data_IF_175949923980
#
_entry.id   IF_175949923980
#
_cell.length_a   1.000
_cell.length_b   1.000
_cell.length_c   1.000
_cell.angle_alpha   90.00
_cell.angle_beta   90.00
_cell.angle_gamma   90.00
#
_symmetry.space_group_name_H-M   'P 1'
#
loop_
_entity.id
_entity.type
_entity.pdbx_description
1 polymer ?
#
# COMPACT_ATOMS: atom_id res chain seq x y z
N UNK A 1 18.67 12.35 -0.64
CA UNK A 1 17.55 11.91 0.26
C UNK A 1 15.91 12.22 0.02
N UNK A 2 15.58 12.61 -0.83
CA UNK A 2 14.09 12.74 -1.81
C UNK A 2 14.12 12.17 -2.92
N UNK A 3 15.17 11.77 -3.63
CA UNK A 3 15.29 11.28 -4.60
C UNK A 3 15.71 9.89 -4.80
N UNK A 4 15.75 9.17 -3.42
CA UNK A 4 15.80 7.97 -3.08
C UNK A 4 14.12 7.28 -2.51
N UNK A 5 13.56 8.43 -1.78
CA UNK A 5 12.17 7.93 -1.71
C UNK A 5 11.72 7.84 -2.35
N UNK A 6 11.47 8.75 -3.18
CA UNK A 6 10.89 8.76 -4.89
C UNK A 6 11.19 7.05 -5.42
N UNK A 7 12.36 6.83 -5.65
CA UNK A 7 13.29 5.21 -6.30
C UNK A 7 12.35 4.51 -5.25
N UNK A 8 12.38 4.32 -3.63
CA UNK A 8 11.95 3.01 -3.02
C UNK A 8 10.17 3.03 -3.35
N UNK A 9 9.59 3.87 -3.36
CA UNK A 9 8.20 4.27 -3.94
C UNK A 9 8.03 3.04 -5.88
N UNK A 10 8.77 3.70 -6.58
CA UNK A 10 8.62 3.58 -7.95
C UNK A 10 9.11 2.07 -8.04
N UNK A 11 9.83 1.65 -7.29
CA UNK A 11 10.02 -0.06 -7.13
C UNK A 11 9.04 -0.21 -6.70
N UNK A 12 8.24 -0.02 -5.69
CA UNK A 12 7.77 -0.95 -5.08
C UNK A 12 6.19 -0.50 -6.26
N UNK A 13 5.82 0.54 -6.68
CA UNK A 13 5.03 0.46 -7.38
C UNK A 13 4.79 -0.59 -8.52
N UNK A 14 6.12 -0.54 -9.42
CA UNK A 14 6.84 -1.58 -10.25
C UNK A 14 6.83 -3.00 -10.09
N UNK A 15 6.79 -3.08 -8.74
CA UNK A 15 6.54 -4.88 -8.01
C UNK A 15 5.25 -5.30 -7.73
N UNK A 16 4.14 -3.93 -7.61
CA UNK A 16 2.93 -4.83 -7.22
C UNK A 16 2.32 -4.28 -8.21
N UNK A 17 2.54 -3.84 -9.40
CA UNK A 17 1.56 -4.01 -10.83
C UNK A 17 1.84 -5.65 -11.11
N UNK A 18 2.72 -5.85 -11.32
CA UNK A 18 2.94 -8.02 -11.49
C UNK A 18 2.10 -8.63 -10.82
N UNK A 19 2.24 -7.90 -9.09
CA UNK A 19 1.88 -8.85 -8.25
C UNK A 19 0.06 -8.89 -8.41
N UNK A 20 -0.61 -7.73 -8.89
CA UNK A 20 -2.10 -7.84 -9.04
C UNK A 20 -2.53 -7.65 -10.40
N UNK A 21 -1.21 -8.42 -11.46
CA UNK A 21 -1.62 -9.09 -12.18
C UNK A 21 -1.51 -10.65 -12.03
N UNK A 22 -0.89 -11.45 -11.31
CA UNK A 22 -0.43 -12.80 -10.97
C UNK A 22 -1.78 -13.12 -9.94
N UNK A 23 -2.64 -12.23 -9.48
CA UNK A 23 -3.50 -12.30 -8.39
C UNK A 23 -4.86 -12.17 -9.50
N UNK A 24 -4.63 -11.37 -10.16
CA UNK A 24 -5.93 -11.20 -11.39
C UNK A 24 -6.42 -12.23 -11.88
N UNK A 25 -4.93 -13.10 -12.65
CA UNK A 25 -5.00 -14.47 -13.25
C UNK A 25 -4.94 -15.77 -12.25
N UNK A 26 -4.93 -15.52 -11.00
CA UNK A 26 -5.11 -16.63 -10.33
C UNK A 26 -5.90 -17.50 -10.49
N UNK A 27 -6.10 -19.03 -10.81
CA UNK A 27 -7.11 -19.87 -11.61
C UNK A 27 -6.33 -21.52 -10.18
N UNK A 28 -5.17 -21.17 -9.51
CA UNK A 28 -5.40 -22.54 -8.70
C UNK A 28 -4.43 -22.12 -7.13
N UNK A 29 -5.26 -22.11 -5.79
CA UNK A 29 -4.59 -22.26 -4.50
C UNK A 29 -3.13 -21.79 -4.88
N UNK A 30 -2.00 -22.64 -5.38
CA UNK A 30 -0.70 -22.28 -5.22
C UNK A 30 -0.39 -21.01 -5.92
N UNK A 31 -1.11 -20.82 -7.02
CA UNK A 31 -0.83 -19.11 -7.58
C UNK A 31 -1.23 -18.13 -6.67
N UNK A 32 -2.57 -18.43 -6.21
CA UNK A 32 -3.17 -17.35 -5.12
C UNK A 32 -2.29 -17.36 -4.16
N UNK A 33 -1.59 -17.89 -3.18
CA UNK A 33 -0.87 -17.92 -2.43
C UNK A 33 0.62 -16.94 -2.68
N UNK A 34 1.03 -17.54 -3.49
CA UNK A 34 2.33 -16.88 -4.42
C UNK A 34 2.10 -15.38 -4.91
N UNK A 35 1.11 -15.36 -5.44
CA UNK A 35 1.14 -13.60 -5.82
C UNK A 35 0.62 -12.87 -4.30
N UNK A 36 -0.02 -13.65 -3.16
CA UNK A 36 -0.12 -12.85 -2.05
C UNK A 36 1.19 -12.51 -1.36
N UNK A 37 1.67 -13.64 -1.38
CA UNK A 37 3.40 -13.11 -0.89
C UNK A 37 3.81 -11.59 -1.53
N UNK A 38 3.93 -11.82 -2.96
CA UNK A 38 4.65 -11.28 -3.71
C UNK A 38 3.94 -9.47 -3.53
N UNK A 39 2.41 -9.55 -3.23
CA UNK A 39 1.79 -8.23 -2.91
C UNK A 39 1.87 -7.71 -1.33
N UNK A 40 1.94 -8.50 -0.48
CA UNK A 40 2.25 -8.47 0.61
C UNK A 40 4.07 -7.47 0.58
N UNK A 41 4.83 -8.35 0.27
CA UNK A 41 6.33 -7.18 -0.12
C UNK A 41 6.18 -5.98 -0.43
N UNK A 42 5.42 -5.90 -1.65
CA UNK A 42 5.35 -4.44 -2.84
C UNK A 42 4.54 -3.90 -1.65
N UNK A 43 3.30 -4.36 -1.04
CA UNK A 43 2.64 -3.64 -0.07
C UNK A 43 3.44 -2.61 1.58
N UNK A 44 4.07 -3.95 1.92
CA UNK A 44 4.91 -2.98 3.09
C UNK A 44 6.20 -2.11 2.62
N UNK A 45 6.66 -2.45 1.53
CA UNK A 45 7.65 -1.06 0.84
C UNK A 45 6.58 0.37 0.63
N UNK A 46 5.66 0.17 -0.06
CA UNK A 46 4.76 1.13 -0.33
C UNK A 46 4.27 2.10 0.75
N UNK A 47 3.86 1.09 1.89
CA UNK A 47 3.55 1.91 3.32
C UNK A 47 4.34 2.28 3.67
N UNK A 48 5.74 1.39 3.97
CA UNK A 48 6.91 2.03 4.79
C UNK A 48 7.25 3.50 3.85
N UNK A 49 7.38 3.81 2.94
CA UNK A 49 7.90 5.00 2.16
C UNK A 49 6.27 6.11 2.56
N UNK A 50 5.39 5.62 2.77
CA UNK A 50 4.03 6.88 2.88
C UNK A 50 4.47 6.94 4.11
N UNK A 51 4.76 6.17 5.19
CA UNK A 51 5.16 6.70 7.04
C UNK A 51 6.14 7.25 6.80
N UNK A 52 7.09 7.01 6.10
CA UNK A 52 8.81 7.80 6.15
C UNK A 52 8.66 9.18 5.66
N UNK A 53 7.76 9.68 4.64
CA UNK A 53 6.95 10.73 4.40
C UNK A 53 7.03 11.18 5.06
N UNK A 54 5.29 11.12 5.67
CA UNK A 54 4.93 11.46 6.95
C UNK A 54 5.88 11.95 8.16
N UNK A 55 6.69 11.08 8.48
CA UNK A 55 7.39 11.35 9.48
C UNK A 55 8.83 12.86 9.16
N UNK A 56 8.71 13.11 7.77
CA UNK A 56 9.67 14.32 7.15
C UNK A 56 9.07 15.71 7.49
N UNK A 57 7.50 15.90 7.33
CA UNK A 57 6.94 16.73 7.04
C UNK A 57 6.53 17.67 8.24
N UNK A 58 6.88 16.60 9.61
CA UNK A 58 6.56 17.09 11.04
C UNK A 58 7.79 17.87 11.81
N UNK A 59 7.15 18.64 12.56
CA UNK A 59 8.21 19.22 13.49
C UNK A 59 8.44 18.33 14.67
N UNK A 60 9.24 17.25 15.67
CA UNK A 60 9.21 16.45 16.67
C UNK A 60 7.91 16.21 17.49
N UNK A 61 7.51 17.24 17.56
CA UNK A 61 6.25 17.23 18.55
C UNK A 61 4.91 16.98 18.13
N UNK A 62 4.69 17.40 16.24
CA UNK A 62 3.62 16.85 15.37
C UNK A 62 3.68 15.58 14.82
N UNK A 63 5.00 15.29 14.56
CA UNK A 63 5.29 14.05 14.18
C UNK A 63 4.11 12.44 14.31
N UNK A 64 3.69 12.48 15.33
CA UNK A 64 2.78 11.41 15.61
C UNK A 64 1.62 11.96 15.13
N UNK A 65 0.74 13.11 15.30
CA UNK A 65 -0.29 13.49 14.88
C UNK A 65 -0.45 13.39 13.21
N UNK A 66 0.51 13.52 12.19
CA UNK A 66 0.94 13.52 11.17
C UNK A 66 1.24 12.26 10.53
N UNK A 67 1.95 11.56 11.85
CA UNK A 67 1.88 9.77 11.15
C UNK A 67 0.49 9.56 11.59
N UNK A 68 -0.16 9.84 12.30
CA UNK A 68 -2.06 9.22 12.52
C UNK A 68 -2.70 9.72 11.60
N UNK A 69 -2.49 10.68 11.07
CA UNK A 69 -3.27 11.13 10.17
C UNK A 69 -3.60 10.27 8.84
N UNK A 70 -1.88 9.83 8.22
CA UNK A 70 -1.83 9.12 7.15
C UNK A 70 -1.94 7.98 7.95
N UNK A 71 -1.86 7.25 8.86
CA UNK A 71 -2.63 5.41 9.24
C UNK A 71 -3.99 5.66 9.08
N UNK A 72 -4.57 6.68 9.57
CA UNK A 72 -5.84 6.58 9.22
C UNK A 72 -6.93 6.88 7.44
N UNK A 73 -5.89 7.82 7.02
CA UNK A 73 -5.86 7.77 5.31
C UNK A 73 -5.86 6.48 4.66
N UNK A 74 -4.99 5.12 5.41
CA UNK A 74 -4.84 4.00 5.04
C UNK A 74 -5.95 2.90 5.78
N UNK A 75 -6.20 3.10 6.51
CA UNK A 75 -7.46 2.74 7.02
C UNK A 75 -9.05 3.11 6.13
N UNK A 76 -8.85 4.61 5.87
CA UNK A 76 -9.86 4.65 5.27
C UNK A 76 -9.81 4.07 3.89
N UNK A 77 -9.05 3.86 3.14
CA UNK A 77 -8.56 3.10 1.79
C UNK A 77 -8.96 2.17 1.73
N UNK A 78 -8.61 1.29 2.75
CA UNK A 78 -9.21 -0.36 2.87
C UNK A 78 -11.05 -0.25 3.09
N UNK A 79 -11.62 0.58 3.77
CA UNK A 79 -12.57 0.81 3.64
C UNK A 79 -13.56 1.15 2.73
N UNK A 80 -12.87 1.65 2.01
CA UNK A 80 -13.14 2.31 0.42
C UNK A 80 -13.66 1.02 -1.08
N UNK A 81 -12.79 0.12 -0.88
CA UNK A 81 -13.13 -1.18 -0.87
C UNK A 81 -14.52 -2.21 -0.91
N UNK A 82 -14.39 -2.49 0.28
CA UNK A 82 -15.91 -3.18 0.33
C UNK A 82 -17.07 -2.72 0.20
N UNK A 83 -17.02 -0.90 0.46
CA UNK A 83 -17.75 -0.29 0.62
C UNK A 83 -18.29 -0.22 -1.17
N UNK A 84 -17.49 -0.12 -1.85
CA UNK A 84 -17.49 0.14 -3.41
C UNK A 84 -18.23 -1.97 -3.50
N UNK A 85 -17.63 -2.62 -3.49
CA UNK A 85 -18.29 -4.18 -3.63
C UNK A 85 -19.77 -4.16 -2.82
N UNK A 86 -20.05 -3.73 -2.08
CA UNK A 86 -21.39 -3.33 -1.69
C UNK A 86 -22.21 -2.50 -2.14
N UNK A 87 -22.05 -1.59 -2.83
CA UNK A 87 -22.85 -0.62 -3.52
C UNK A 87 -22.99 -1.58 -5.12
N UNK A 88 -21.93 -2.08 -5.64
CA UNK A 88 -21.88 -2.43 -7.21
C UNK A 88 -22.88 -3.45 -7.44
N UNK A 89 -23.52 -4.14 -6.11
CA UNK A 89 -24.96 -5.43 -6.97
C UNK A 89 -25.75 -5.40 -5.04
N UNK A 90 -26.83 -4.64 -5.84
CA UNK A 90 -28.38 -6.10 -6.27
C UNK A 90 -28.29 -5.90 -7.67
#
# INVERSE_FOLDING_TARGET
MTHEFITDFLIGITILIPSFIILAFAQTKFTLWFGLILFSIASSVVINVINSFASKYGLQSEKGTILGIFRSLQALARAIGPLSASFGKI
#
